data_IF_652970197734
#
_entry.id   IF_652970197734
#
_cell.length_a   1.000
_cell.length_b   1.000
_cell.length_c   1.000
_cell.angle_alpha   90.00
_cell.angle_beta   90.00
_cell.angle_gamma   90.00
#
_symmetry.space_group_name_H-M   'P 1'
#
loop_
_entity.id
_entity.type
_entity.pdbx_description
1 polymer ?
#
# COMPACT_ATOMS: atom_id res chain seq x y z
N UNK A 1 32.87 0.31 -19.75
CA UNK A 1 32.29 0.80 -19.98
C UNK A 1 31.18 0.38 -20.06
N UNK A 2 31.89 0.46 -19.29
CA UNK A 2 30.70 0.66 -19.04
C UNK A 2 29.84 0.73 -19.18
N UNK A 3 30.08 0.19 -18.84
CA UNK A 3 29.67 0.67 -18.74
C UNK A 3 29.15 0.44 -18.23
N UNK A 4 29.55 0.78 -18.51
CA UNK A 4 28.43 1.12 -18.15
C UNK A 4 27.27 1.05 -18.01
N UNK A 5 27.50 1.61 -17.64
CA UNK A 5 26.94 1.68 -17.34
C UNK A 5 26.09 1.48 -17.33
N UNK A 6 26.29 2.10 -17.46
CA UNK A 6 25.78 2.39 -17.08
C UNK A 6 24.97 2.03 -16.98
N UNK A 7 24.69 1.98 -17.16
CA UNK A 7 23.98 2.74 -17.08
C UNK A 7 23.33 2.58 -17.18
N UNK A 8 23.53 2.81 -16.69
CA UNK A 8 23.01 3.07 -16.22
C UNK A 8 22.41 3.48 -16.18
N UNK A 9 22.44 3.28 -15.77
CA UNK A 9 21.46 3.75 -15.20
C UNK A 9 21.11 3.96 -15.37
N UNK A 10 21.32 4.45 -15.10
CA UNK A 10 20.93 5.08 -14.45
C UNK A 10 20.30 4.80 -14.55
N UNK A 11 20.54 5.00 -14.44
CA UNK A 11 20.28 5.26 -14.28
C UNK A 11 19.75 5.30 -14.40
N UNK A 12 19.83 5.30 -13.78
CA UNK A 12 19.65 5.53 -13.28
C UNK A 12 19.35 5.05 -12.84
N UNK A 13 20.24 5.34 -12.14
CA UNK A 13 20.11 4.62 -12.05
C UNK A 13 19.54 4.31 -11.71
N UNK A 14 19.80 4.33 -11.85
CA UNK A 14 19.03 3.22 -11.07
C UNK A 14 18.83 2.10 -10.75
N UNK A 15 17.67 2.27 -9.91
CA UNK A 15 16.40 1.65 -9.49
C UNK A 15 15.80 1.61 -10.27
N UNK A 16 14.32 1.05 -9.72
CA UNK A 16 12.77 1.16 -10.48
C UNK A 16 12.17 2.41 -10.73
N UNK A 17 11.20 2.86 -11.55
CA UNK A 17 10.88 4.28 -11.69
C UNK A 17 9.87 3.74 -10.89
N UNK A 18 9.53 4.94 -10.35
CA UNK A 18 7.54 4.73 -9.09
C UNK A 18 7.20 4.25 -10.21
N UNK A 19 6.48 4.76 -11.28
CA UNK A 19 5.39 4.12 -12.46
C UNK A 19 5.56 2.86 -12.70
N UNK A 20 6.65 1.77 -12.47
CA UNK A 20 6.56 0.28 -12.26
C UNK A 20 6.14 0.20 -11.13
N UNK A 21 6.46 0.79 -10.56
CA UNK A 21 6.17 -0.27 -8.53
C UNK A 21 4.66 -0.29 -8.85
N UNK A 22 4.28 0.97 -9.07
CA UNK A 22 2.99 1.53 -9.11
C UNK A 22 1.99 0.19 -9.93
N UNK A 23 2.24 -0.04 -11.16
CA UNK A 23 2.09 -0.77 -11.66
C UNK A 23 1.74 -2.11 -10.57
N UNK A 24 2.50 -2.10 -10.46
CA UNK A 24 3.27 -3.72 -10.23
C UNK A 24 2.37 -3.94 -8.94
N UNK A 25 2.28 -2.94 -7.73
CA UNK A 25 1.25 -2.94 -6.84
C UNK A 25 -0.21 -2.48 -7.10
N UNK A 26 -0.67 -2.30 -8.18
CA UNK A 26 -2.14 -2.23 -8.84
C UNK A 26 -2.40 -3.74 -9.23
N UNK A 27 -1.52 -4.31 -9.67
CA UNK A 27 -1.94 -5.84 -9.99
C UNK A 27 -1.61 -7.05 -9.27
N UNK A 28 -1.37 -6.38 -7.76
CA UNK A 28 -1.59 -7.35 -6.77
C UNK A 28 -3.02 -7.68 -6.01
N UNK A 29 -3.52 -8.40 -5.73
CA UNK A 29 -4.55 -8.67 -5.38
C UNK A 29 -5.18 -8.46 -4.11
N UNK A 30 -4.90 -8.73 -2.85
CA UNK A 30 -5.33 -8.74 -2.08
C UNK A 30 -4.72 -7.56 -1.11
N UNK A 31 -5.61 -6.37 -0.52
CA UNK A 31 -4.98 -5.46 -0.30
C UNK A 31 -5.67 -4.74 0.81
N UNK A 32 -5.05 -4.77 1.92
CA UNK A 32 -5.49 -4.26 3.10
C UNK A 32 -5.31 -3.30 3.52
N UNK A 33 -6.76 -2.21 4.08
CA UNK A 33 -6.66 -1.12 3.99
C UNK A 33 -6.66 -0.74 5.47
N UNK A 34 -5.33 -0.18 6.05
CA UNK A 34 -5.33 0.28 7.37
C UNK A 34 -6.13 1.78 7.20
N UNK A 35 -6.92 1.69 8.91
CA UNK A 35 -7.60 2.87 8.37
C UNK A 35 -8.75 3.08 8.11
N UNK A 36 -9.57 2.04 7.44
CA UNK A 36 -10.69 1.64 6.76
C UNK A 36 -11.57 1.64 8.10
N UNK A 37 -12.83 2.34 8.19
CA UNK A 37 -14.02 2.44 8.70
C UNK A 37 -15.34 2.72 7.89
N UNK A 38 -16.34 2.39 8.56
CA UNK A 38 -17.30 2.92 7.66
C UNK A 38 -17.98 4.19 7.64
N UNK A 39 -16.67 5.34 8.06
CA UNK A 39 -17.42 6.65 7.70
C UNK A 39 -17.24 7.26 6.46
N UNK A 40 -17.81 7.13 5.76
CA UNK A 40 -18.22 7.49 3.87
C UNK A 40 -17.57 9.06 3.88
N UNK A 41 -17.43 10.09 4.71
CA UNK A 41 -16.25 10.92 4.68
C UNK A 41 -15.13 10.85 4.57
N UNK A 42 -14.62 9.77 4.77
CA UNK A 42 -13.16 9.13 4.92
C UNK A 42 -12.60 9.29 3.81
N UNK A 43 -11.63 9.20 3.07
CA UNK A 43 -11.44 9.23 1.50
C UNK A 43 -10.86 7.51 1.73
N UNK A 44 -10.36 7.05 2.97
CA UNK A 44 -10.45 5.31 2.37
C UNK A 44 -11.87 4.82 1.67
N UNK A 45 -12.42 4.97 2.69
CA UNK A 45 -14.40 4.39 2.17
C UNK A 45 -14.49 4.50 0.76
N UNK A 46 -14.35 5.52 0.09
CA UNK A 46 -14.43 5.59 -1.45
C UNK A 46 -13.20 4.64 -2.37
N UNK A 47 -12.35 5.15 -2.04
CA UNK A 47 -11.26 4.25 -2.31
C UNK A 47 -11.16 2.73 -2.39
N UNK A 48 -11.71 2.23 -1.56
CA UNK A 48 -11.85 0.75 -0.85
C UNK A 48 -13.18 0.31 -1.79
N UNK A 49 -13.99 1.20 -1.99
CA UNK A 49 -15.22 0.68 -2.88
C UNK A 49 -14.33 0.32 -4.58
N UNK A 50 -13.20 1.59 -4.76
CA UNK A 50 -13.00 1.34 -6.13
C UNK A 50 -12.21 0.00 -6.56
N UNK A 51 -11.47 0.20 -5.64
CA UNK A 51 -10.45 -1.14 -5.16
C UNK A 51 -11.18 -2.77 -5.50
N UNK A 52 -12.41 -2.52 -4.79
CA UNK A 52 -13.48 -3.71 -5.18
C UNK A 52 -13.74 -3.66 -6.50
N UNK A 53 -14.49 -2.73 -6.74
CA UNK A 53 -14.72 -2.36 -8.12
C UNK A 53 -14.09 -2.70 -9.39
N UNK A 54 -12.20 -2.91 -9.05
CA UNK A 54 -11.33 -3.12 -9.69
C UNK A 54 -10.95 -4.29 -9.58
N UNK A 55 -11.46 -5.27 -8.92
CA UNK A 55 -11.33 -6.53 -9.12
C UNK A 55 -10.98 -7.38 -7.75
N UNK A 56 -9.96 -6.29 -6.81
CA UNK A 56 -9.20 -6.53 -5.99
C UNK A 56 -9.64 -7.15 -4.57
N UNK A 57 -9.30 -8.04 -3.79
CA UNK A 57 -9.93 -8.33 -2.73
C UNK A 57 -9.25 -7.23 -1.50
N UNK A 58 -10.80 -6.39 -0.91
CA UNK A 58 -10.05 -5.50 0.35
C UNK A 58 -10.59 -5.92 1.94
N UNK A 59 -9.38 -5.72 2.32
CA UNK A 59 -9.55 -6.42 4.03
C UNK A 59 -9.50 -5.04 4.64
N UNK A 60 -10.58 -4.29 5.63
CA UNK A 60 -10.91 -3.14 6.29
C UNK A 60 -9.50 -3.97 7.46
N UNK A 61 -9.00 -2.81 8.07
CA UNK A 61 -8.24 -2.91 9.20
C UNK A 61 -8.24 -1.74 9.87
N UNK A 62 -8.95 -1.81 11.13
CA UNK A 62 -9.60 -0.63 12.09
C UNK A 62 -9.46 -1.12 13.37
N UNK A 63 -9.30 -0.37 14.61
CA UNK A 63 -9.59 -0.39 16.04
C UNK A 63 -10.92 -0.93 16.04
N UNK A 64 -11.73 -0.77 15.40
CA UNK A 64 -13.32 -0.99 15.77
C UNK A 64 -13.70 -2.20 14.82
N UNK A 65 -12.91 -2.82 13.79
CA UNK A 65 -13.06 -3.65 13.35
C UNK A 65 -14.38 -4.01 12.52
N UNK A 66 -14.64 -3.50 11.70
CA UNK A 66 -16.25 -3.08 11.36
C UNK A 66 -15.92 -3.72 9.49
N UNK A 67 -17.37 -4.36 9.48
CA UNK A 67 -17.55 -4.68 7.89
C UNK A 67 -17.57 -3.61 7.33
N UNK A 68 -16.87 -3.90 6.48
CA UNK A 68 -16.84 -2.25 5.62
C UNK A 68 -17.43 -2.56 3.80
N UNK A 69 -18.01 -2.47 3.08
CA UNK A 69 -18.49 -2.56 1.95
C UNK A 69 -18.74 -4.50 1.49
N UNK A 70 -19.48 -4.84 2.82
CA UNK A 70 -19.71 -6.40 2.77
C UNK A 70 -17.85 -7.02 3.22
N UNK A 71 -17.27 -6.47 3.35
CA UNK A 71 -15.92 -7.11 3.46
C UNK A 71 -15.72 -6.86 5.28
N UNK A 72 -15.57 -8.46 5.48
CA UNK A 72 -15.13 -8.54 6.88
C UNK A 72 -13.61 -7.95 7.40
N UNK A 73 -14.01 -6.85 8.48
CA UNK A 73 -12.70 -6.54 9.09
C UNK A 73 -11.85 -6.68 10.49
N UNK A 74 -11.30 -6.19 10.84
CA UNK A 74 -10.34 -7.16 11.66
C UNK A 74 -9.26 -5.47 12.38
N UNK A 75 -9.11 -6.26 13.72
CA UNK A 75 -8.73 -5.14 14.08
C UNK A 75 -7.00 -4.55 14.14
N UNK A 76 -6.23 -5.62 13.50
CA UNK A 76 -4.81 -5.64 13.47
C UNK A 76 -4.35 -6.73 12.56
N UNK A 77 -3.54 -6.31 11.56
CA UNK A 77 -2.99 -6.52 10.46
C UNK A 77 -2.35 -8.16 10.90
N UNK A 78 -2.61 -8.42 12.13
CA UNK A 78 -1.58 -9.65 12.31
C UNK A 78 -2.83 -10.94 12.93
N UNK A 79 -4.15 -10.11 12.81
CA UNK A 79 -5.74 -11.10 13.02
C UNK A 79 -5.94 -11.75 11.58
N UNK A 80 -5.53 -11.32 10.81
CA UNK A 80 -5.98 -11.84 8.96
C UNK A 80 -5.64 -13.18 8.92
N UNK A 81 -6.27 -14.01 8.88
CA UNK A 81 -6.24 -15.21 8.93
C UNK A 81 -5.60 -15.98 7.18
N UNK A 82 -5.20 -15.01 6.21
CA UNK A 82 -4.50 -15.16 5.32
C UNK A 82 -3.91 -14.83 4.62
N UNK A 83 -2.41 -14.71 3.79
CA UNK A 83 -1.50 -13.54 3.22
C UNK A 83 -2.04 -12.51 2.51
N UNK A 84 -1.61 -11.34 2.71
CA UNK A 84 -1.45 -9.89 2.59
C UNK A 84 -0.77 -9.56 1.17
N UNK A 85 -1.39 -9.15 0.15
CA UNK A 85 -0.42 -8.98 -0.71
C UNK A 85 0.09 -7.04 -0.31
N UNK A 86 -0.61 -6.39 -0.11
CA UNK A 86 -0.02 -5.06 0.18
C UNK A 86 -1.17 -4.11 1.22
N UNK A 87 -0.10 -3.35 2.07
CA UNK A 87 -0.83 -3.14 3.20
C UNK A 87 -0.68 -1.10 2.58
N UNK A 88 -2.39 -0.92 2.89
CA UNK A 88 -2.71 0.45 1.90
C UNK A 88 -2.61 1.46 2.92
N UNK A 89 -1.92 2.27 3.54
CA UNK A 89 -1.73 3.07 5.14
C UNK A 89 -2.81 4.55 4.90
N UNK A 90 -4.00 4.23 5.64
CA UNK A 90 -4.73 6.05 6.01
C UNK A 90 -4.24 6.27 7.19
N UNK A 91 -3.16 5.93 8.21
CA UNK A 91 -3.58 6.65 8.81
C UNK A 91 -2.40 8.07 8.87
N UNK A 92 -2.49 8.76 10.20
CA UNK A 92 -1.05 9.98 10.04
C UNK A 92 0.30 9.13 10.05
N UNK A 93 0.92 10.36 9.39
CA UNK A 93 2.50 10.61 9.09
C UNK A 93 3.27 9.84 10.51
N UNK A 94 2.70 9.67 12.15
CA UNK A 94 3.31 9.54 13.07
C UNK A 94 3.27 8.39 13.27
N UNK A 95 1.99 7.25 12.92
CA UNK A 95 1.51 5.82 13.10
C UNK A 95 1.95 5.39 11.68
N UNK A 96 2.33 5.56 10.63
CA UNK A 96 2.76 4.96 9.48
C UNK A 96 3.86 4.13 9.52
N UNK A 97 4.58 4.47 10.38
CA UNK A 97 5.66 3.75 10.93
C UNK A 97 5.43 2.65 11.26
N UNK A 98 5.13 2.13 12.61
CA UNK A 98 4.21 1.00 13.14
C UNK A 98 3.25 0.10 12.10
N UNK A 99 2.42 0.74 11.22
CA UNK A 99 2.19 0.11 10.23
C UNK A 99 2.87 -0.54 9.42
N UNK A 100 4.08 -0.20 8.51
CA UNK A 100 4.83 -0.50 7.62
C UNK A 100 5.61 -1.74 8.69
N UNK A 101 6.01 -1.48 9.81
CA UNK A 101 6.40 -2.44 10.66
C UNK A 101 5.70 -3.81 10.92
N UNK A 102 4.33 -3.54 11.11
CA UNK A 102 3.21 -4.37 11.01
C UNK A 102 3.30 -5.15 9.79
N UNK A 103 3.36 -4.81 8.42
CA UNK A 103 3.45 -5.13 6.73
C UNK A 103 4.47 -5.84 7.02
N UNK A 104 5.70 -5.57 7.24
CA UNK A 104 6.91 -6.30 6.95
C UNK A 104 6.66 -7.82 8.67
N UNK A 105 5.94 -7.55 9.18
CA UNK A 105 6.36 -8.54 9.91
C UNK A 105 5.52 -10.09 9.61
N UNK A 106 4.13 -9.78 9.07
CA UNK A 106 3.37 -10.06 8.24
C UNK A 106 4.01 -10.97 7.07
N UNK A 107 4.67 -10.72 6.34
CA UNK A 107 5.96 -10.65 5.02
C UNK A 107 4.59 -10.15 3.61
N UNK A 108 3.96 -9.10 4.06
CA UNK A 108 3.16 -8.14 2.74
C UNK A 108 4.31 -8.17 1.55
N UNK A 109 3.62 -7.99 0.10
CA UNK A 109 4.56 -7.91 -0.98
C UNK A 109 4.51 -6.47 -1.02
N UNK A 110 4.08 -5.15 -0.13
CA UNK A 110 4.31 -4.17 -0.67
C UNK A 110 3.42 -3.30 0.78
N UNK A 111 4.17 -2.16 0.62
CA UNK A 111 2.86 -1.48 1.47
C UNK A 111 2.67 0.03 0.25
N UNK A 112 1.74 1.12 0.88
CA UNK A 112 1.45 1.93 0.20
C UNK A 112 0.91 2.91 1.13
N UNK A 113 1.39 4.02 1.35
CA UNK A 113 1.55 5.33 1.85
C UNK A 113 0.63 6.32 1.02
N UNK A 114 -0.75 6.52 1.55
CA UNK A 114 -1.47 7.19 0.64
C UNK A 114 -1.38 8.26 1.10
N UNK A 115 -1.99 9.82 0.32
CA UNK A 115 -1.41 10.81 0.21
C UNK A 115 -1.16 11.81 1.15
N UNK A 116 -0.12 12.54 1.41
CA UNK A 116 0.21 13.00 2.63
C UNK A 116 0.44 11.81 3.65
N UNK A 117 0.69 11.01 3.54
CA UNK A 117 1.32 10.00 4.62
C UNK A 117 2.59 9.60 4.26
N UNK A 118 3.53 10.73 5.03
CA UNK A 118 5.10 10.86 4.54
C UNK A 118 5.56 10.42 5.58
N UNK A 119 6.30 8.90 5.36
CA UNK A 119 7.34 8.66 6.31
C UNK A 119 8.86 7.91 5.55
N UNK A 120 9.82 8.57 5.18
CA UNK A 120 10.73 8.41 4.55
C UNK A 120 11.42 7.14 5.09
N UNK A 121 11.91 7.41 6.13
CA UNK A 121 12.64 5.75 7.31
C UNK A 121 11.56 4.94 7.08
N UNK A 122 10.23 4.90 7.30
CA UNK A 122 9.41 3.40 7.08
C UNK A 122 9.68 2.77 5.80
N UNK A 123 9.70 3.46 4.88
CA UNK A 123 9.63 3.48 3.69
C UNK A 123 11.10 2.48 3.13
N UNK A 124 11.91 3.00 3.71
CA UNK A 124 13.56 2.78 3.54
C UNK A 124 13.44 1.29 4.11
N UNK A 125 12.50 1.17 5.51
CA UNK A 125 12.65 0.19 6.14
C UNK A 125 11.87 -1.22 5.49
N UNK A 126 11.21 -0.85 4.67
CA UNK A 126 10.07 -1.88 3.89
C UNK A 126 10.98 -2.45 2.66
N UNK A 127 11.56 -1.55 2.15
CA UNK A 127 12.57 -1.76 0.84
C UNK A 127 13.46 -2.76 1.39
N UNK A 128 14.19 -2.41 2.73
CA UNK A 128 15.26 -3.21 2.92
C UNK A 128 14.89 -4.41 3.70
N UNK A 129 13.75 -4.96 3.48
CA UNK A 129 12.85 -5.79 4.03
C UNK A 129 12.70 -6.80 3.17
N UNK A 130 12.39 -6.35 1.18
CA UNK A 130 11.85 -6.85 0.57
C UNK A 130 11.12 -6.54 -0.47
N UNK A 131 10.15 -5.66 0.58
CA UNK A 131 8.91 -4.63 0.16
C UNK A 131 9.03 -3.97 -1.11
N UNK A 132 7.72 -3.55 -1.98
CA UNK A 132 7.89 -2.50 -2.88
C UNK A 132 6.94 -1.31 -1.93
N UNK A 133 7.58 -0.25 -2.03
CA UNK A 133 6.92 0.76 -1.22
C UNK A 133 6.52 2.09 -2.05
N UNK A 134 5.27 2.20 -1.94
CA UNK A 134 4.84 3.58 -2.97
C UNK A 134 4.32 4.41 -1.52
N UNK A 135 4.76 5.58 -1.79
CA UNK A 135 4.12 7.05 -0.68
C UNK A 135 4.16 7.70 -1.08
N UNK A 136 3.11 8.52 -0.36
CA UNK A 136 2.23 9.73 -1.00
C UNK A 136 1.42 9.49 -2.29
N UNK A 137 1.07 8.86 -2.43
CA UNK A 137 -0.08 8.31 -3.96
C UNK A 137 -1.74 8.07 -3.15
N UNK A 138 -2.30 7.89 -4.38
CA UNK A 138 -3.53 7.69 -4.17
C UNK A 138 -3.57 6.55 -4.96
N UNK A 139 -4.62 4.96 -5.33
CA UNK A 139 -4.52 4.08 -5.60
C UNK A 139 -5.89 4.81 -6.98
N UNK A 140 -6.74 5.34 -6.46
CA UNK A 140 -8.11 5.78 -7.25
C UNK A 140 -7.12 6.88 -8.18
N UNK A 141 -6.39 7.75 -7.97
CA UNK A 141 -5.50 8.78 -9.01
C UNK A 141 -5.23 8.10 -10.15
N UNK A 142 -4.32 7.12 -8.93
CA UNK A 142 -3.03 6.34 -10.14
C UNK A 142 -4.62 5.48 -11.82
N UNK A 143 -5.03 4.57 -10.70
CA UNK A 143 -5.83 4.26 -11.89
C UNK A 143 -6.44 4.72 -12.36
N UNK A 144 -6.91 6.32 -12.51
CA UNK A 144 -7.58 7.22 -13.64
C UNK A 144 -6.80 7.08 -14.52
N UNK A 145 -5.38 7.35 -13.93
CA UNK A 145 -4.26 7.63 -15.30
C UNK A 145 -3.85 6.53 -15.94
N UNK A 146 -4.59 5.22 -15.78
CA UNK A 146 -3.81 4.46 -16.79
C UNK A 146 -5.63 4.15 -17.29
N UNK A 147 -5.63 3.29 -18.74
CA UNK A 147 -6.60 3.05 -19.55
C UNK A 147 -6.85 1.82 -18.91
#
# INVERSE_FOLDING_TARGET
MLGVQLDGNLEHSGGPIMSDQIDQMLGLKTWAIVGLSNNSERAAFGVAKLLIEKGHQVIPVHPKAETVHGQKGYEKLSDVPFPIDVVDIFVNSDLAGEVVDSAIAINAKGVWLQLDVIDQSAVERAENAGLIAVMNRCPAIEYRKRP
#
